data_IF_777986200645
#
_entry.id   IF_777986200645
#
_cell.length_a   1.000
_cell.length_b   1.000
_cell.length_c   1.000
_cell.angle_alpha   90.00
_cell.angle_beta   90.00
_cell.angle_gamma   90.00
#
_symmetry.space_group_name_H-M   'P 1'
#
loop_
_entity.id
_entity.type
_entity.pdbx_description
1 polymer ?
#
# COMPACT_ATOMS: atom_id res chain seq x y z
N UNK A 1 2.69 0.33 17.24
CA UNK A 1 2.84 0.43 16.11
C UNK A 1 4.16 0.06 16.45
N UNK A 2 4.44 -1.31 15.67
CA UNK A 2 6.08 -1.53 15.75
C UNK A 2 7.09 -1.20 14.61
N UNK A 3 8.13 -0.14 15.60
CA UNK A 3 9.36 0.14 15.01
C UNK A 3 9.78 0.74 13.66
N UNK A 4 9.74 0.67 12.62
CA UNK A 4 9.80 1.59 11.92
C UNK A 4 10.46 3.05 11.91
N UNK A 5 11.36 3.31 12.72
CA UNK A 5 12.08 4.58 13.18
C UNK A 5 12.86 5.05 12.09
N UNK A 6 13.50 4.44 11.49
CA UNK A 6 14.44 4.61 10.18
C UNK A 6 13.43 5.19 8.89
N UNK A 7 12.54 4.05 8.60
CA UNK A 7 11.54 4.44 7.60
C UNK A 7 10.48 5.52 7.53
N UNK A 8 10.07 5.68 9.12
CA UNK A 8 9.14 7.13 9.42
C UNK A 8 10.41 8.31 9.40
N UNK A 9 11.68 8.00 10.08
CA UNK A 9 12.72 9.37 9.85
C UNK A 9 12.63 9.98 8.82
N UNK A 10 13.12 8.83 7.61
CA UNK A 10 13.25 9.03 6.13
C UNK A 10 11.97 9.86 5.13
N UNK A 11 10.50 9.47 5.75
CA UNK A 11 10.11 10.01 5.18
C UNK A 11 9.18 10.99 5.69
N UNK A 12 9.59 11.51 6.68
CA UNK A 12 9.33 13.19 7.74
C UNK A 12 10.52 13.97 6.80
N UNK A 13 11.45 13.66 6.55
CA UNK A 13 12.78 14.43 5.80
C UNK A 13 12.58 14.76 4.73
N UNK A 14 12.09 13.60 3.84
CA UNK A 14 12.45 13.46 2.19
C UNK A 14 10.52 14.78 1.97
N UNK A 15 9.64 14.24 2.84
CA UNK A 15 8.12 14.94 2.30
C UNK A 15 7.91 16.54 3.00
N UNK A 16 8.61 16.69 4.44
CA UNK A 16 8.78 17.87 4.72
C UNK A 16 10.26 19.21 3.87
N UNK A 17 11.13 17.92 3.57
CA UNK A 17 11.89 19.28 2.40
C UNK A 17 11.42 19.47 1.22
N UNK A 18 10.01 19.02 0.73
CA UNK A 18 9.62 19.15 -0.45
C UNK A 18 10.01 17.75 -1.91
N UNK A 19 10.46 17.04 -0.91
CA UNK A 19 10.94 15.84 -2.44
C UNK A 19 9.83 14.91 -2.30
N UNK A 20 9.34 14.50 -3.49
CA UNK A 20 8.03 13.68 -3.70
C UNK A 20 8.92 12.09 -3.37
N UNK A 21 7.94 11.07 -2.75
CA UNK A 21 7.80 9.74 -2.68
C UNK A 21 6.84 8.65 -3.24
N UNK A 22 7.65 7.85 -4.01
CA UNK A 22 6.47 6.46 -4.20
C UNK A 22 7.37 5.14 -2.92
N UNK A 23 6.43 4.97 -2.29
CA UNK A 23 6.59 4.29 -1.27
C UNK A 23 5.73 3.22 -1.99
N UNK A 24 6.37 1.47 -2.24
CA UNK A 24 6.47 0.55 -3.14
C UNK A 24 6.39 -0.75 -1.70
N UNK A 25 5.73 -1.46 -1.54
CA UNK A 25 5.47 -2.31 -0.41
C UNK A 25 4.07 -3.77 -0.70
N UNK A 26 4.27 -4.88 -0.32
CA UNK A 26 3.51 -5.62 -0.89
C UNK A 26 2.68 -5.80 -0.39
N UNK A 27 1.39 -6.10 0.06
CA UNK A 27 -0.05 -6.08 0.76
C UNK A 27 0.23 -6.32 2.21
N UNK A 28 -0.05 -5.35 2.81
CA UNK A 28 -0.46 -6.23 4.39
C UNK A 28 1.24 -5.84 5.51
N UNK A 29 2.41 -5.62 4.70
CA UNK A 29 3.00 -4.95 5.27
C UNK A 29 3.21 -3.99 6.16
N UNK A 30 2.24 -3.04 6.69
CA UNK A 30 1.88 -1.60 6.98
C UNK A 30 2.26 -0.35 6.58
N UNK A 31 2.50 -0.44 5.10
CA UNK A 31 2.25 0.69 4.00
C UNK A 31 1.87 2.03 4.60
N UNK A 32 0.18 1.80 5.06
CA UNK A 32 -0.45 3.08 4.67
C UNK A 32 -0.16 3.48 6.65
N UNK A 33 -0.09 2.51 7.50
CA UNK A 33 0.19 3.14 8.76
C UNK A 33 1.03 3.45 9.07
N UNK A 34 2.40 2.97 8.61
CA UNK A 34 3.45 4.16 8.13
C UNK A 34 3.73 5.39 7.70
N UNK A 35 2.83 5.50 6.60
CA UNK A 35 2.86 6.90 6.07
C UNK A 35 1.59 7.80 6.89
N UNK A 36 1.13 7.32 7.32
CA UNK A 36 -0.06 8.02 8.72
C UNK A 36 0.73 8.00 9.65
N UNK A 37 1.44 7.53 10.25
CA UNK A 37 2.17 7.65 11.63
C UNK A 37 3.26 8.86 11.38
N UNK A 38 4.26 8.37 10.70
CA UNK A 38 4.86 9.31 9.92
C UNK A 38 4.30 10.57 9.38
N UNK A 39 3.27 11.15 8.76
CA UNK A 39 3.05 12.19 8.74
C UNK A 39 2.19 13.05 9.69
N UNK A 40 1.23 12.52 10.57
CA UNK A 40 0.85 12.76 11.69
C UNK A 40 1.93 12.88 13.28
N UNK A 41 3.24 12.30 13.21
CA UNK A 41 4.42 13.13 13.83
C UNK A 41 4.76 14.09 13.05
N UNK A 42 5.01 14.16 11.92
CA UNK A 42 5.37 16.10 10.92
C UNK A 42 4.70 16.91 11.20
N UNK A 43 3.20 16.26 11.49
CA UNK A 43 2.05 17.50 11.50
C UNK A 43 2.26 18.37 12.94
N UNK A 44 2.79 17.24 13.93
CA UNK A 44 2.84 17.55 15.40
C UNK A 44 4.21 18.45 15.59
N UNK A 45 5.37 18.06 14.71
CA UNK A 45 6.60 18.76 14.92
C UNK A 45 6.74 20.47 14.39
N UNK A 46 5.79 20.11 13.16
CA UNK A 46 5.73 21.45 11.96
C UNK A 46 4.17 21.98 12.04
N UNK A 47 3.44 22.73 12.86
CA UNK A 47 2.10 23.33 12.64
C UNK A 47 2.30 23.89 11.01
N UNK A 48 3.29 24.37 9.99
CA UNK A 48 3.09 24.74 8.97
C UNK A 48 2.51 23.74 8.03
N UNK A 49 3.12 22.41 8.35
CA UNK A 49 2.58 21.11 7.28
C UNK A 49 1.69 21.25 7.51
N UNK A 50 0.44 20.84 6.39
CA UNK A 50 -0.68 20.01 6.31
C UNK A 50 -0.87 18.76 5.29
N UNK A 51 -1.58 17.50 6.11
CA UNK A 51 -1.50 16.58 4.88
C UNK A 51 -2.77 15.86 4.80
N UNK A 52 -2.53 15.75 3.28
CA UNK A 52 -3.77 15.62 2.73
C UNK A 52 -4.24 14.08 2.48
N UNK A 53 -5.26 13.19 2.64
CA UNK A 53 -5.29 11.75 2.47
C UNK A 53 -6.03 11.55 1.62
N UNK A 54 -5.52 10.49 0.33
CA UNK A 54 -6.79 10.35 -0.77
C UNK A 54 -6.45 8.78 -0.59
N UNK A 55 -7.59 8.15 -1.35
CA UNK A 55 -7.80 6.09 -1.26
C UNK A 55 -7.97 6.13 -2.84
N UNK A 56 -7.40 5.76 -3.38
CA UNK A 56 -7.53 5.36 -5.23
C UNK A 56 -8.10 4.56 -5.22
N UNK A 57 -7.92 3.44 -4.59
CA UNK A 57 -8.97 2.23 -4.52
C UNK A 57 -10.11 2.35 -5.00
N UNK A 58 -11.25 2.89 -4.33
CA UNK A 58 -12.36 2.74 -4.64
C UNK A 58 -12.79 3.75 -6.20
N UNK A 59 -11.18 4.94 -6.60
CA UNK A 59 -11.78 5.77 -7.57
C UNK A 59 -12.14 4.79 -9.18
N UNK A 60 -12.87 4.91 -9.91
CA UNK A 60 -13.55 4.06 -11.50
C UNK A 60 -13.47 5.12 -12.40
N UNK A 61 -13.77 6.29 -12.53
CA UNK A 61 -13.62 7.30 -13.56
C UNK A 61 -12.54 8.58 -13.27
N UNK A 62 -11.94 9.18 -14.48
CA UNK A 62 -11.34 10.43 -14.23
C UNK A 62 -12.03 11.50 -13.55
N UNK A 63 -13.16 11.66 -13.42
CA UNK A 63 -14.20 12.96 -13.18
C UNK A 63 -13.76 12.08 -11.88
N UNK A 64 -14.01 10.92 -11.31
CA UNK A 64 -14.49 10.76 -9.50
C UNK A 64 -13.34 11.40 -9.30
N UNK A 65 -11.71 11.29 -10.11
CA UNK A 65 -10.80 11.43 -8.98
C UNK A 65 -10.13 12.97 -8.67
N UNK A 66 -10.65 13.82 -10.20
CA UNK A 66 -10.45 14.96 -9.82
C UNK A 66 -11.31 15.82 -8.93
N UNK A 67 -12.54 14.88 -8.94
CA UNK A 67 -13.66 15.83 -7.63
C UNK A 67 -13.22 15.50 -5.95
N UNK A 68 -12.84 13.67 -6.32
CA UNK A 68 -12.20 13.43 -4.75
C UNK A 68 -10.81 14.44 -4.27
N UNK A 69 -9.79 14.94 -5.15
CA UNK A 69 -8.81 15.34 -5.18
C UNK A 69 -9.14 16.35 -4.56
N UNK A 70 -9.91 17.60 -5.20
CA UNK A 70 -10.10 18.78 -5.24
C UNK A 70 -11.17 18.92 -3.27
N UNK A 71 -11.65 18.16 -3.21
CA UNK A 71 -11.93 17.79 -2.19
C UNK A 71 -11.24 17.64 -0.89
N UNK A 72 -10.44 16.70 -1.22
CA UNK A 72 -9.37 16.21 -0.17
C UNK A 72 -8.35 17.37 0.28
N UNK A 73 -8.15 18.41 -0.93
CA UNK A 73 -6.85 19.14 -1.08
C UNK A 73 -7.78 20.51 0.03
N UNK A 74 -9.01 20.47 -0.44
CA UNK A 74 -9.81 21.73 0.52
C UNK A 74 -10.21 21.47 1.78
N UNK A 75 -10.21 20.26 2.22
CA UNK A 75 -10.84 19.91 3.32
C UNK A 75 -9.31 20.12 4.37
N UNK A 76 -8.58 19.42 4.18
CA UNK A 76 -7.08 19.12 4.95
C UNK A 76 -6.74 20.85 4.93
N UNK A 77 -6.61 21.80 4.38
CA UNK A 77 -6.24 23.17 4.27
C UNK A 77 -7.20 23.83 4.77
N UNK A 78 -8.19 23.51 4.76
CA UNK A 78 -9.36 24.25 6.11
C UNK A 78 -9.26 24.60 7.39
N UNK A 79 -9.13 25.66 8.31
CA UNK A 79 -8.61 25.82 9.86
C UNK A 79 -9.87 25.66 10.51
N UNK A 80 -9.79 25.29 11.63
CA UNK A 80 -11.41 24.98 12.65
C UNK A 80 -11.63 26.25 12.56
N UNK A 81 -11.44 27.20 12.05
CA UNK A 81 -12.23 28.71 12.31
C UNK A 81 -12.77 28.96 10.55
N UNK A 82 -12.48 28.48 9.35
CA UNK A 82 -12.94 28.45 8.31
C UNK A 82 -13.74 27.46 7.63
N UNK A 83 -14.41 26.82 9.20
CA UNK A 83 -15.16 26.01 8.45
C UNK A 83 -16.62 26.47 7.93
N UNK A 84 -16.89 27.67 8.22
CA UNK A 84 -18.04 27.86 7.31
C UNK A 84 -17.85 27.88 6.16
N UNK A 85 -18.76 27.26 5.24
CA UNK A 85 -18.95 26.98 4.02
C UNK A 85 -18.84 28.42 3.03
N UNK A 86 -19.20 29.39 3.50
CA UNK A 86 -19.45 30.67 3.07
C UNK A 86 -17.89 31.10 2.95
N UNK A 87 -16.53 30.79 3.52
CA UNK A 87 -15.43 31.62 3.96
C UNK A 87 -14.73 30.38 2.70
N UNK A 88 -14.76 29.51 2.55
CA UNK A 88 -14.23 28.16 2.29
C UNK A 88 -14.38 28.48 0.27
N UNK A 89 -16.05 29.35 0.11
CA UNK A 89 -16.38 29.68 -0.68
C UNK A 89 -15.74 30.73 -1.97
N UNK A 90 -15.78 31.60 -0.45
CA UNK A 90 -15.10 32.76 -0.92
C UNK A 90 -13.85 33.12 -1.72
N UNK A 91 -12.91 31.79 -0.60
CA UNK A 91 -11.31 31.71 -0.82
C UNK A 91 -11.21 31.27 -1.94
N UNK A 92 -11.94 29.95 -2.46
CA UNK A 92 -12.11 29.32 -3.63
C UNK A 92 -12.36 30.64 -4.67
N UNK A 93 -13.12 31.08 -5.05
CA UNK A 93 -13.44 32.18 -5.77
C UNK A 93 -12.79 32.92 -6.31
N UNK A 94 -11.67 33.13 -5.36
CA UNK A 94 -10.57 34.25 -5.53
C UNK A 94 -9.07 33.03 -5.94
N UNK A 95 -9.08 32.30 -5.68
CA UNK A 95 -7.73 31.07 -6.11
C UNK A 95 -8.14 30.37 -7.65
N UNK A 96 -9.55 30.12 -7.24
CA UNK A 96 -9.74 29.30 -8.20
C UNK A 96 -10.99 29.17 -8.90
N UNK A 97 -11.43 29.93 -9.85
CA UNK A 97 -12.82 30.67 -10.13
C UNK A 97 -13.58 30.12 -10.70
N UNK A 98 -13.13 29.07 -11.46
CA UNK A 98 -14.19 28.16 -11.53
C UNK A 98 -14.02 26.29 -11.46
N UNK A 99 -14.02 26.70 -9.69
CA UNK A 99 -13.96 25.29 -8.51
C UNK A 99 -15.52 26.56 -8.23
N UNK A 100 -16.69 25.49 -8.52
CA UNK A 100 -18.07 26.22 -7.62
C UNK A 100 -18.22 25.37 -6.82
N UNK A 101 -18.63 25.70 -5.76
CA UNK A 101 -19.12 24.47 -4.20
C UNK A 101 -20.35 24.74 -4.51
N UNK A 102 -21.90 23.63 -4.26
CA UNK A 102 -22.49 23.57 -4.19
C UNK A 102 -23.00 22.59 -2.83
N UNK A 103 -23.73 24.08 -1.81
CA UNK A 103 -24.35 23.35 -0.60
C UNK A 103 -25.34 22.73 -0.27
N UNK A 104 -26.24 21.59 0.11
CA UNK A 104 -27.30 21.22 0.22
C UNK A 104 -27.60 21.82 1.77
N UNK A 105 -28.43 22.04 1.76
CA UNK A 105 -28.86 22.94 3.05
C UNK A 105 -28.92 22.42 4.02
N UNK A 106 -28.84 20.70 3.96
CA UNK A 106 -29.32 19.74 5.19
C UNK A 106 -28.22 18.97 5.23
N UNK A 107 -26.75 19.27 4.76
CA UNK A 107 -25.65 18.30 5.42
C UNK A 107 -24.09 19.76 5.78
N UNK A 108 -23.86 19.34 6.78
CA UNK A 108 -22.42 19.94 7.38
C UNK A 108 -21.57 19.08 6.74
N UNK A 109 -20.89 19.93 5.64
CA UNK A 109 -19.77 19.61 4.78
C UNK A 109 -20.01 18.32 3.89
N UNK A 110 -20.62 18.11 3.11
CA UNK A 110 -20.91 17.77 1.93
C UNK A 110 -20.53 18.66 0.59
N UNK A 111 -19.51 18.79 0.34
CA UNK A 111 -18.92 19.11 -0.79
C UNK A 111 -19.35 18.59 -1.95
N UNK A 112 -20.26 19.04 -2.44
CA UNK A 112 -20.81 17.99 -3.96
C UNK A 112 -20.35 18.89 -5.23
N UNK A 113 -18.84 19.22 -5.56
CA UNK A 113 -18.26 19.31 -6.32
C UNK A 113 -19.06 18.86 -8.25
N UNK A 114 -20.08 19.68 -8.57
CA UNK A 114 -20.35 19.93 -10.00
C UNK A 114 -19.33 20.25 -10.70
N UNK A 115 -18.18 19.57 -11.18
CA UNK A 115 -17.04 19.81 -12.23
C UNK A 115 -18.02 19.16 -13.34
N UNK A 116 -17.78 20.49 -14.36
CA UNK A 116 -17.71 20.02 -15.78
C UNK A 116 -16.68 20.40 -16.00
N UNK A 117 -16.29 19.09 -16.77
CA UNK A 117 -14.89 19.00 -17.17
C UNK A 117 -14.51 19.16 -18.48
N UNK A 118 -14.20 20.95 -18.13
CA UNK A 118 -13.47 21.71 -19.25
C UNK A 118 -12.42 21.20 -19.01
N UNK A 119 -11.25 20.98 -19.76
CA UNK A 119 -9.66 20.56 -19.85
C UNK A 119 -8.93 21.82 -18.95
N UNK A 120 -9.42 22.92 -18.85
CA UNK A 120 -9.49 24.43 -18.03
C UNK A 120 -9.53 24.41 -16.78
N UNK A 121 -10.66 23.42 -16.22
CA UNK A 121 -11.29 23.20 -14.77
C UNK A 121 -10.43 22.32 -14.93
N UNK A 122 -9.92 21.20 -14.99
CA UNK A 122 -9.01 19.82 -14.41
C UNK A 122 -7.64 20.86 -14.62
N UNK A 123 -7.23 21.17 -15.14
CA UNK A 123 -5.33 21.66 -14.88
C UNK A 123 -5.65 22.72 -13.59
N UNK A 124 -6.96 23.95 -13.49
CA UNK A 124 -7.41 24.50 -12.52
C UNK A 124 -7.33 23.07 -11.24
N UNK A 125 -7.82 22.41 -10.84
CA UNK A 125 -8.05 21.39 -9.64
C UNK A 125 -6.44 20.79 -9.26
N UNK A 126 -5.92 20.34 -10.17
CA UNK A 126 -4.37 19.98 -9.93
C UNK A 126 -3.37 20.51 -10.02
N UNK A 127 -3.82 21.92 -9.95
CA UNK A 127 -3.21 23.23 -9.69
C UNK A 127 -2.89 23.85 -8.05
N UNK A 128 -4.61 23.60 -8.05
CA UNK A 128 -4.95 24.02 -6.40
C UNK A 128 -4.61 23.25 -5.10
N UNK A 129 -3.33 22.50 -5.29
CA UNK A 129 -2.52 22.28 -3.89
C UNK A 129 -1.82 23.65 -3.48
N UNK A 130 -1.23 23.80 -4.71
CA UNK A 130 0.04 24.47 -4.61
C UNK A 130 -0.68 25.99 -4.34
N UNK A 131 -1.80 26.98 -5.22
CA UNK A 131 -2.37 28.27 -5.02
C UNK A 131 -3.29 28.15 -3.46
N UNK A 132 -3.66 27.22 -2.73
CA UNK A 132 -4.07 27.03 -1.37
C UNK A 132 -2.36 27.04 -1.04
N UNK A 133 -1.68 26.39 -1.00
CA UNK A 133 -0.47 26.29 0.00
C UNK A 133 0.43 27.98 0.02
N UNK A 134 0.79 28.34 -1.27
CA UNK A 134 0.59 29.20 -1.41
C UNK A 134 -0.26 30.58 -0.72
N UNK A 135 -1.13 31.04 -0.84
CA UNK A 135 -2.06 31.70 -0.30
C UNK A 135 -2.27 31.48 1.21
N UNK A 136 -1.80 30.78 1.79
CA UNK A 136 -2.14 30.15 3.50
C UNK A 136 -0.64 30.29 3.73
N UNK A 137 0.48 30.23 3.51
CA UNK A 137 2.08 30.19 3.91
C UNK A 137 2.26 29.18 4.41
N UNK A 138 2.02 27.78 3.72
CA UNK A 138 1.78 26.25 4.70
C UNK A 138 2.58 25.40 3.26
N UNK A 139 2.90 24.39 4.40
CA UNK A 139 3.69 23.32 3.21
C UNK A 139 2.66 21.82 3.13
N UNK A 140 2.31 21.89 1.60
CA UNK A 140 1.08 20.74 1.55
C UNK A 140 1.84 19.02 1.33
N UNK A 141 1.68 17.99 2.32
CA UNK A 141 1.83 17.05 1.75
C UNK A 141 0.30 16.34 1.20
N UNK A 142 0.56 16.05 -0.25
CA UNK A 142 -0.69 15.05 -0.36
C UNK A 142 0.08 13.41 -0.89
N UNK A 143 -1.04 12.65 -0.52
CA UNK A 143 -0.59 11.10 0.09
C UNK A 143 -1.62 10.44 -0.60
N UNK A 144 -1.33 10.13 -1.47
CA UNK A 144 -2.17 9.27 -2.54
C UNK A 144 -2.27 7.39 -2.18
N UNK A 145 -2.90 6.82 -1.60
CA UNK A 145 -3.13 5.38 -1.48
C UNK A 145 -3.36 4.49 -2.60
N UNK A 146 -2.55 3.50 -2.71
CA UNK A 146 -3.21 2.33 -3.77
C UNK A 146 -2.88 2.98 -5.67
N UNK A 147 -2.07 4.33 -5.62
CA UNK A 147 -1.78 4.76 -6.66
C UNK A 147 -1.82 4.22 -7.84
N UNK A 148 -1.60 3.21 -8.06
CA UNK A 148 -1.07 2.06 -9.08
C UNK A 148 -2.94 1.76 -9.73
N UNK A 149 -3.97 2.32 -8.89
CA UNK A 149 -5.46 2.03 -9.28
C UNK A 149 -5.87 2.66 -10.48
N UNK A 150 -4.81 4.03 -10.19
CA UNK A 150 -5.31 5.53 -11.23
C UNK A 150 -4.90 4.85 -12.89
N UNK A 151 -3.51 3.96 -13.21
CA UNK A 151 -3.38 3.50 -14.20
C UNK A 151 -4.16 2.46 -14.64
N UNK A 152 -5.42 1.98 -14.19
CA UNK A 152 -6.62 1.01 -14.57
C UNK A 152 -7.83 2.15 -15.05
N UNK A 153 -7.96 3.31 -14.84
CA UNK A 153 -8.92 4.20 -15.16
C UNK A 153 -8.61 4.21 -17.31
N UNK A 154 -9.86 4.16 -17.76
CA UNK A 154 -9.90 5.01 -19.14
C UNK A 154 -9.32 5.92 -19.65
N UNK A 155 -8.36 6.25 -20.41
CA UNK A 155 -7.84 7.39 -20.16
C UNK A 155 -6.55 7.87 -19.63
N UNK A 156 -5.92 7.19 -18.52
CA UNK A 156 -4.90 7.13 -17.53
C UNK A 156 -3.54 8.06 -18.44
N UNK A 157 -3.42 7.50 -19.20
CA UNK A 157 -2.15 8.07 -20.38
C UNK A 157 -1.97 9.63 -20.07
N UNK A 158 -3.71 10.16 -20.86
CA UNK A 158 -3.66 11.72 -20.43
C UNK A 158 -3.86 12.61 -19.53
N UNK A 159 -4.60 11.78 -18.44
CA UNK A 159 -4.61 12.08 -17.15
C UNK A 159 -3.03 12.25 -16.44
N UNK A 160 -2.25 10.86 -16.74
CA UNK A 160 -1.01 11.22 -16.33
C UNK A 160 0.13 12.41 -17.00
N UNK A 161 -0.21 12.45 -18.01
CA UNK A 161 0.71 13.81 -18.46
C UNK A 161 0.00 14.92 -18.12
N UNK A 162 -1.29 15.02 -17.35
CA UNK A 162 -1.81 16.55 -17.05
C UNK A 162 -1.36 16.69 -15.63
N UNK A 163 -1.22 15.62 -14.63
CA UNK A 163 -0.85 15.24 -13.65
C UNK A 163 0.59 15.71 -13.11
N UNK A 164 1.58 15.23 -14.29
CA UNK A 164 2.82 15.93 -14.23
C UNK A 164 3.44 16.91 -14.71
N UNK A 165 2.53 17.36 -15.47
CA UNK A 165 2.65 18.70 -15.62
C UNK A 165 1.93 19.78 -15.01
N UNK A 166 1.26 19.63 -14.12
CA UNK A 166 1.35 20.72 -13.34
C UNK A 166 1.85 20.65 -11.93
N UNK A 167 2.05 19.01 -11.26
CA UNK A 167 2.42 18.92 -10.24
C UNK A 167 4.50 18.96 -9.70
N UNK A 168 4.47 18.92 -11.26
CA UNK A 168 6.20 18.96 -11.65
C UNK A 168 6.55 20.69 -11.45
N UNK A 169 6.06 21.88 -11.28
CA UNK A 169 6.42 23.10 -10.94
C UNK A 169 5.99 23.65 -9.41
N UNK A 170 5.25 22.54 -8.85
CA UNK A 170 4.48 23.23 -7.89
C UNK A 170 5.81 22.75 -6.78
N UNK A 171 6.09 24.09 -5.65
CA UNK A 171 7.07 24.22 -4.70
C UNK A 171 6.89 24.06 -3.41
N UNK A 172 5.43 24.37 -3.08
CA UNK A 172 5.08 24.39 -1.41
C UNK A 172 4.29 22.99 -1.29
N UNK A 173 3.93 22.21 -2.24
CA UNK A 173 3.34 20.84 -2.25
C UNK A 173 4.63 19.85 -2.75
N UNK A 174 4.45 18.85 -1.43
CA UNK A 174 5.21 17.38 -2.08
C UNK A 174 4.10 16.57 -1.50
N UNK A 175 4.90 15.26 -2.69
CA UNK A 175 3.41 13.91 -3.35
C UNK A 175 4.50 13.10 -2.61
N UNK A 176 3.49 11.99 -1.75
CA UNK A 176 3.58 10.56 -1.71
C UNK A 176 2.82 9.91 -2.28
N UNK A 177 2.90 9.02 -3.18
CA UNK A 177 2.77 7.96 -3.57
C UNK A 177 2.38 6.47 -3.45
N UNK A 178 1.85 5.87 -2.61
CA UNK A 178 1.92 4.52 -2.38
C UNK A 178 1.08 3.60 -2.83
N UNK A 179 1.62 2.29 -3.17
CA UNK A 179 1.04 1.08 -3.70
C UNK A 179 1.30 -0.32 -3.12
N UNK A 180 0.57 -1.33 -3.25
CA UNK A 180 0.88 -2.61 -3.35
C UNK A 180 1.60 -3.30 -3.94
N UNK A 181 0.90 -2.84 -5.36
CA UNK A 181 1.80 -3.88 -6.52
C UNK A 181 2.48 -3.46 -7.28
N UNK A 182 3.88 -3.85 -6.68
CA UNK A 182 5.14 -3.67 -7.04
C UNK A 182 5.59 -3.53 -8.72
N UNK A 183 5.15 -4.25 -9.91
CA UNK A 183 5.16 -4.01 -10.92
C UNK A 183 5.06 -2.91 -11.68
N UNK A 184 3.85 -2.77 -11.28
CA UNK A 184 2.77 -1.46 -11.85
C UNK A 184 3.23 0.02 -11.06
N UNK A 185 3.55 -0.38 -9.60
CA UNK A 185 4.16 1.05 -9.33
C UNK A 185 5.71 1.24 -10.47
N UNK A 186 6.60 0.43 -10.41
CA UNK A 186 7.59 0.32 -10.93
C UNK A 186 7.44 0.86 -12.44
N UNK A 187 6.69 0.42 -13.11
CA UNK A 187 6.41 0.77 -14.68
C UNK A 187 5.81 1.99 -14.44
N UNK A 188 5.08 2.83 -13.39
CA UNK A 188 4.69 4.17 -13.54
C UNK A 188 6.00 5.30 -13.31
N UNK A 189 7.00 4.40 -12.34
CA UNK A 189 8.15 5.77 -11.62
C UNK A 189 9.39 5.39 -12.36
N UNK A 190 9.17 4.08 -12.89
CA UNK A 190 10.99 4.04 -13.33
C UNK A 190 11.09 3.60 -14.77
N UNK A 191 10.14 3.46 -15.50
CA UNK A 191 9.76 3.52 -17.05
C UNK A 191 10.05 4.86 -17.56
N UNK A 192 11.15 5.42 -18.38
CA UNK A 192 11.76 6.17 -19.23
C UNK A 192 10.23 6.72 -20.18
N UNK A 193 9.60 5.92 -20.43
CA UNK A 193 8.54 6.32 -21.29
C UNK A 193 7.72 6.99 -20.90
N UNK A 194 7.34 6.51 -19.73
CA UNK A 194 5.95 7.23 -18.86
C UNK A 194 6.10 8.84 -18.21
N UNK A 195 5.53 9.39 -18.02
CA UNK A 195 5.53 10.61 -17.45
C UNK A 195 5.81 10.83 -15.93
N UNK A 196 5.42 10.14 -14.70
CA UNK A 196 6.29 10.02 -13.53
C UNK A 196 7.23 9.47 -14.01
N UNK A 197 8.12 9.45 -14.53
CA UNK A 197 10.08 9.05 -14.89
C UNK A 197 10.72 9.74 -13.77
N UNK A 198 11.29 9.03 -12.82
CA UNK A 198 12.02 10.31 -12.02
C UNK A 198 11.34 11.62 -11.50
N UNK A 199 10.02 11.35 -11.33
CA UNK A 199 9.31 12.44 -10.31
C UNK A 199 9.78 12.70 -9.30
N UNK A 200 9.57 11.55 -8.23
CA UNK A 200 10.49 11.52 -7.11
C UNK A 200 11.32 10.42 -6.66
N UNK A 201 11.78 10.09 -5.48
CA UNK A 201 12.44 9.09 -4.63
C UNK A 201 11.68 7.79 -4.81
N UNK A 202 12.04 6.70 -4.91
CA UNK A 202 11.40 5.92 -4.97
C UNK A 202 12.02 4.95 -3.55
N UNK A 203 10.98 4.49 -2.20
CA UNK A 203 11.70 3.80 -1.02
C UNK A 203 10.66 2.51 -1.43
N UNK A 204 11.52 1.17 -0.95
CA UNK A 204 11.00 0.05 -0.93
C UNK A 204 10.48 -0.27 0.73
N UNK A 205 9.63 -0.90 0.99
CA UNK A 205 9.57 -1.30 2.30
C UNK A 205 9.60 -2.51 2.59
N UNK A 206 10.56 -2.63 3.59
CA UNK A 206 11.14 -3.85 3.94
C UNK A 206 9.96 -4.63 4.85
N UNK A 207 10.56 -5.83 5.14
CA UNK A 207 10.16 -6.55 6.28
C UNK A 207 10.40 -6.43 7.42
N UNK A 208 9.91 -6.26 8.40
CA UNK A 208 10.06 -5.55 9.92
C UNK A 208 10.78 -6.68 10.26
N UNK A 209 12.35 -6.84 10.93
CA UNK A 209 13.42 -7.70 11.14
C UNK A 209 12.75 -8.65 12.44
N UNK A 210 13.55 -9.56 12.37
CA UNK A 210 12.46 -10.44 13.33
C UNK A 210 13.51 -10.30 14.83
N UNK A 211 14.96 -9.39 14.96
CA UNK A 211 15.12 -8.43 16.10
C UNK A 211 14.01 -7.41 16.44
N UNK A 212 13.39 -6.99 15.86
CA UNK A 212 12.56 -6.23 15.99
C UNK A 212 10.95 -6.57 16.54
N UNK A 213 10.76 -7.95 15.86
CA UNK A 213 9.47 -8.05 16.58
C UNK A 213 9.61 -8.97 17.76
N UNK A 214 10.64 -9.65 17.73
CA UNK A 214 10.65 -10.47 19.51
C UNK A 214 10.42 -9.84 20.59
N UNK A 215 11.38 -8.36 20.84
CA UNK A 215 11.05 -8.19 21.99
C UNK A 215 9.90 -7.26 21.91
N UNK A 216 9.43 -7.19 21.02
CA UNK A 216 8.02 -6.21 20.95
C UNK A 216 7.12 -7.36 21.02
N UNK A 217 6.99 -8.82 20.74
CA UNK A 217 6.09 -9.73 20.92
C UNK A 217 6.00 -10.15 22.91
N UNK A 218 7.20 -10.44 23.21
CA UNK A 218 7.81 -10.95 24.27
C UNK A 218 6.99 -9.44 25.46
N UNK A 219 7.15 -8.26 25.16
CA UNK A 219 6.42 -7.50 26.12
C UNK A 219 5.02 -7.27 25.57
N UNK A 220 4.70 -7.41 24.59
CA UNK A 220 2.92 -7.21 24.93
C UNK A 220 2.34 -8.00 25.06
N UNK A 221 3.25 -9.47 25.28
CA UNK A 221 2.43 -10.66 26.23
C UNK A 221 2.68 -10.31 27.58
N UNK A 222 4.05 -9.94 28.32
CA UNK A 222 4.30 -9.80 29.06
C UNK A 222 2.91 -8.64 29.86
N UNK A 223 2.74 -7.29 28.94
CA UNK A 223 1.87 -6.38 29.29
C UNK A 223 0.09 -6.87 30.50
N UNK A 224 0.46 -7.98 29.28
CA UNK A 224 -1.11 -8.44 29.58
C UNK A 224 -1.01 -9.68 30.63
N UNK A 225 -0.25 -10.02 31.19
CA UNK A 225 0.34 -11.05 32.38
C UNK A 225 0.56 -12.23 31.83
N UNK A 226 0.75 -12.51 30.52
CA UNK A 226 1.35 -14.06 29.82
C UNK A 226 2.53 -13.99 29.72
N UNK A 227 3.05 -14.91 29.49
CA UNK A 227 4.29 -15.18 29.26
C UNK A 227 4.70 -16.27 27.93
N UNK A 228 5.64 -15.70 27.20
CA UNK A 228 6.00 -16.04 25.76
C UNK A 228 7.56 -16.38 26.09
N UNK A 229 8.46 -17.09 25.67
CA UNK A 229 9.81 -17.11 25.17
C UNK A 229 10.21 -16.12 24.03
N UNK A 230 11.27 -15.79 24.46
CA UNK A 230 12.17 -15.15 23.19
C UNK A 230 12.31 -16.21 22.16
N UNK A 231 12.43 -17.22 22.53
CA UNK A 231 12.63 -18.81 21.39
C UNK A 231 11.33 -18.95 20.74
N UNK A 232 10.06 -18.85 21.17
CA UNK A 232 8.63 -19.26 20.99
C UNK A 232 8.35 -17.89 20.23
N UNK A 233 9.04 -16.73 20.46
CA UNK A 233 8.53 -15.57 19.48
C UNK A 233 9.56 -15.32 18.35
N UNK A 234 10.55 -16.03 18.19
CA UNK A 234 11.34 -15.89 17.12
C UNK A 234 10.73 -17.35 16.04
N UNK A 235 10.02 -18.33 16.63
CA UNK A 235 9.37 -19.29 16.05
C UNK A 235 8.57 -18.67 15.41
N UNK A 236 7.66 -18.04 15.54
CA UNK A 236 5.91 -17.01 15.46
C UNK A 236 6.40 -16.63 14.45
N UNK A 237 7.55 -15.85 14.22
CA UNK A 237 8.08 -15.11 13.33
C UNK A 237 8.82 -15.61 12.48
N UNK A 238 9.42 -16.98 12.02
CA UNK A 238 9.91 -17.76 11.49
C UNK A 238 8.44 -18.64 10.77
N UNK A 239 7.03 -19.08 11.03
CA UNK A 239 6.10 -19.82 10.77
C UNK A 239 5.62 -18.53 9.38
N UNK A 240 5.80 -17.38 10.05
CA UNK A 240 4.99 -16.85 9.12
C UNK A 240 5.77 -15.64 8.44
N UNK A 241 7.20 -15.70 8.22
CA UNK A 241 8.14 -14.98 7.66
C UNK A 241 8.06 -13.31 7.63
N UNK A 242 7.57 -13.32 9.02
CA UNK A 242 7.78 -12.26 9.97
C UNK A 242 6.71 -11.16 8.74
N UNK A 243 5.99 -11.89 8.23
CA UNK A 243 4.57 -11.19 7.43
C UNK A 243 3.97 -10.31 8.51
N UNK A 244 4.14 -9.13 8.24
CA UNK A 244 3.44 -8.07 9.40
C UNK A 244 1.69 -8.81 9.88
N UNK A 245 0.83 -8.73 9.27
CA UNK A 245 -0.12 -9.10 9.48
C UNK A 245 -0.84 -10.54 9.90
N UNK A 246 0.09 -11.59 9.29
CA UNK A 246 0.22 -12.67 9.66
C UNK A 246 0.42 -13.18 11.04
N UNK A 247 1.67 -12.29 11.37
CA UNK A 247 2.42 -12.48 12.57
C UNK A 247 1.18 -12.17 13.85
N UNK A 248 0.33 -10.50 13.70
CA UNK A 248 0.00 -10.33 14.57
C UNK A 248 -1.26 -10.65 14.27
N UNK A 249 -1.79 -11.55 13.88
CA UNK A 249 -3.00 -12.55 13.34
C UNK A 249 -2.71 -13.93 14.35
N UNK A 250 -1.22 -14.64 14.55
CA UNK A 250 -1.22 -15.75 14.64
C UNK A 250 -0.98 -15.09 16.16
N UNK A 251 -0.31 -14.33 16.60
CA UNK A 251 0.34 -13.64 17.89
C UNK A 251 -1.44 -13.20 19.11
N UNK A 252 -2.37 -13.03 17.96
CA UNK A 252 -3.82 -12.76 19.12
C UNK A 252 -4.45 -14.13 19.10
N UNK A 253 -3.83 -15.04 18.37
CA UNK A 253 -4.30 -16.46 18.39
C UNK A 253 -3.91 -17.25 19.55
N UNK A 254 -2.45 -17.21 19.71
CA UNK A 254 -2.26 -17.48 20.57
C UNK A 254 -2.44 -17.12 22.15
N UNK A 255 -2.11 -15.63 22.15
CA UNK A 255 -2.68 -14.67 23.35
C UNK A 255 -3.67 -14.88 23.53
N UNK A 256 -4.78 -15.45 22.49
CA UNK A 256 -6.56 -15.47 23.41
C UNK A 256 -6.79 -16.83 24.19
N UNK A 257 -5.46 -17.82 23.36
CA UNK A 257 -5.89 -19.06 23.65
C UNK A 257 -4.91 -19.71 25.12
N UNK A 258 -3.83 -18.59 25.34
CA UNK A 258 -3.21 -18.48 26.46
C UNK A 258 -3.41 -18.19 27.77
N UNK A 259 -3.59 -18.98 28.96
CA UNK A 259 -4.17 -18.58 29.99
C UNK A 259 -2.67 -17.70 30.87
N UNK A 260 -1.59 -18.32 31.48
CA UNK A 260 -0.12 -17.88 31.84
C UNK A 260 0.59 -17.57 31.03
N UNK A 261 1.33 -18.50 30.10
CA UNK A 261 2.72 -19.33 29.63
C UNK A 261 2.16 -20.04 28.22
N UNK A 262 2.70 -19.51 27.20
CA UNK A 262 2.18 -20.27 26.08
C UNK A 262 3.15 -21.44 26.08
N UNK A 263 2.59 -22.39 25.38
CA UNK A 263 3.46 -23.82 24.97
C UNK A 263 3.39 -24.20 23.44
N UNK A 264 4.44 -25.02 23.32
CA UNK A 264 4.44 -25.31 21.92
C UNK A 264 3.38 -25.96 21.47
N UNK A 265 2.23 -26.37 21.86
CA UNK A 265 0.85 -27.64 21.69
C UNK A 265 -0.06 -25.78 21.35
N UNK A 266 0.00 -24.94 21.74
CA UNK A 266 -0.54 -23.79 21.80
C UNK A 266 -0.05 -23.30 20.40
N UNK A 267 0.98 -22.90 20.44
CA UNK A 267 1.32 -22.59 19.41
C UNK A 267 1.09 -23.49 18.13
N UNK A 268 1.15 -24.88 18.06
CA UNK A 268 1.30 -25.75 16.92
C UNK A 268 -0.72 -25.45 15.97
N UNK A 269 -1.70 -25.85 17.29
CA UNK A 269 -3.09 -25.67 17.37
C UNK A 269 -3.67 -24.39 16.70
N UNK A 270 -2.71 -22.78 17.13
CA UNK A 270 -2.94 -21.59 16.86
C UNK A 270 -2.64 -21.39 14.88
N UNK A 271 -1.63 -22.27 15.05
CA UNK A 271 -0.84 -21.97 13.52
C UNK A 271 -1.71 -22.61 12.37
N UNK A 272 -1.99 -23.77 12.94
CA UNK A 272 -3.43 -24.31 12.30
C UNK A 272 -5.02 -23.93 12.26
N UNK A 273 -5.20 -22.92 12.74
CA UNK A 273 -6.41 -21.98 12.73
C UNK A 273 -6.23 -20.95 12.19
N UNK A 274 -4.98 -20.65 12.20
CA UNK A 274 -4.92 -19.29 11.31
C UNK A 274 -4.87 -20.02 10.20
N UNK A 275 -4.54 -20.76 9.11
CA UNK A 275 -4.45 -21.40 8.28
C UNK A 275 -5.81 -21.46 7.88
N UNK A 276 -6.49 -22.19 8.59
CA UNK A 276 -8.29 -22.62 7.96
C UNK A 276 -8.67 -21.49 8.40
N UNK A 277 -8.49 -20.40 8.74
CA UNK A 277 -9.23 -19.23 8.88
C UNK A 277 -9.09 -18.27 7.36
N UNK A 278 -7.99 -18.72 6.70
CA UNK A 278 -7.61 -18.36 5.26
C UNK A 278 -8.06 -18.89 4.28
N UNK A 279 -8.36 -20.35 4.57
CA UNK A 279 -8.16 -21.69 3.76
C UNK A 279 -9.73 -20.88 2.44
N UNK A 280 -10.94 -20.42 2.91
CA UNK A 280 -11.76 -20.11 2.13
C UNK A 280 -11.34 -19.56 0.74
N UNK A 281 -10.54 -18.09 1.42
CA UNK A 281 -9.64 -17.26 0.45
C UNK A 281 -8.84 -17.81 -0.72
N UNK A 282 -7.75 -18.95 0.04
CA UNK A 282 -7.23 -19.76 -0.91
C UNK A 282 -7.80 -20.89 -1.49
N UNK A 283 -8.89 -21.56 -1.72
CA UNK A 283 -9.43 -21.85 -2.15
C UNK A 283 -9.72 -21.06 -3.19
N UNK A 284 -10.46 -19.94 -3.06
CA UNK A 284 -11.28 -19.36 -4.59
C UNK A 284 -9.71 -19.02 -4.92
N UNK A 285 -8.93 -18.59 -4.36
CA UNK A 285 -8.05 -18.16 -5.32
C UNK A 285 -7.15 -18.97 -6.22
N UNK A 286 -7.41 -20.02 -5.92
CA UNK A 286 -6.50 -21.53 -6.75
C UNK A 286 -7.79 -22.03 -7.75
N UNK A 287 -9.08 -21.84 -7.43
CA UNK A 287 -10.10 -22.26 -8.10
C UNK A 287 -9.75 -22.13 -9.67
N UNK A 288 -9.13 -20.91 -10.12
CA UNK A 288 -9.02 -20.15 -11.10
C UNK A 288 -7.23 -20.75 -11.93
N UNK A 289 -7.11 -21.68 -10.91
CA UNK A 289 -5.40 -21.75 -11.78
C UNK A 289 -5.82 -23.09 -12.55
N UNK A 290 -4.73 -23.51 -13.91
CA UNK A 290 -4.79 -24.37 -14.77
C UNK A 290 -3.83 -25.01 -14.01
N UNK A 291 -3.56 -26.49 -14.42
CA UNK A 291 -3.50 -27.72 -13.67
C UNK A 291 -1.77 -27.33 -13.63
N UNK A 292 -0.94 -26.90 -15.21
CA UNK A 292 0.32 -25.94 -15.41
C UNK A 292 0.93 -25.42 -14.62
N UNK A 293 -0.38 -24.26 -14.30
CA UNK A 293 0.13 -23.28 -12.96
C UNK A 293 0.20 -24.30 -11.98
N UNK A 294 -1.14 -24.84 -11.74
CA UNK A 294 -0.47 -25.34 -9.72
C UNK A 294 0.60 -26.19 -10.09
N UNK A 295 0.84 -26.88 -11.26
CA UNK A 295 2.12 -28.02 -11.41
C UNK A 295 3.29 -27.20 -11.33
N UNK A 296 3.30 -25.86 -11.63
CA UNK A 296 4.54 -25.00 -10.91
C UNK A 296 4.71 -24.36 -10.21
N UNK A 297 3.72 -24.19 -9.10
CA UNK A 297 3.51 -23.99 -7.65
C UNK A 297 3.77 -24.81 -6.82
N UNK A 298 3.62 -26.30 -7.27
CA UNK A 298 4.52 -27.19 -6.52
C UNK A 298 5.85 -27.30 -6.32
N UNK A 299 6.38 -27.13 -7.92
CA UNK A 299 7.95 -27.04 -8.04
C UNK A 299 8.53 -25.73 -7.80
N UNK A 300 7.60 -24.71 -6.93
CA UNK A 300 8.11 -23.58 -6.29
C UNK A 300 7.88 -24.02 -4.74
N UNK A 301 6.81 -24.89 -4.44
CA UNK A 301 6.71 -25.52 -3.31
C UNK A 301 8.05 -26.17 -2.74
N UNK A 302 8.70 -26.74 -3.72
CA UNK A 302 9.60 -27.85 -3.28
C UNK A 302 11.28 -27.33 -3.52
N UNK A 303 11.17 -25.87 -3.59
CA UNK A 303 12.20 -24.96 -3.67
C UNK A 303 13.15 -24.82 -5.37
N UNK A 304 12.37 -25.68 -6.64
CA UNK A 304 12.92 -25.73 -7.85
C UNK A 304 13.22 -24.06 -8.03
N UNK A 305 14.35 -24.26 -9.03
CA UNK A 305 14.39 -22.62 -9.47
C UNK A 305 14.64 -22.67 -11.05
N UNK A 306 15.40 -23.96 -11.49
CA UNK A 306 15.30 -24.13 -12.96
C UNK A 306 14.52 -24.76 -13.61
N UNK A 307 13.63 -23.88 -13.76
CA UNK A 307 12.22 -24.41 -14.20
C UNK A 307 11.89 -24.95 -15.79
N UNK A 308 13.09 -24.50 -16.62
CA UNK A 308 13.47 -25.46 -17.47
C UNK A 308 14.10 -26.43 -18.33
N UNK A 309 14.63 -26.99 -16.91
CA UNK A 309 15.91 -27.96 -17.13
C UNK A 309 14.79 -29.10 -17.25
N UNK A 310 15.60 -30.31 -18.14
CA UNK A 310 14.78 -31.33 -18.24
C UNK A 310 13.90 -32.03 -16.82
N UNK A 311 14.81 -32.37 -16.10
CA UNK A 311 14.07 -33.49 -14.68
C UNK A 311 13.44 -32.53 -13.95
N UNK A 312 12.91 -31.23 -13.88
CA UNK A 312 11.76 -30.34 -13.32
C UNK A 312 11.03 -30.13 -14.28
N UNK A 313 11.40 -30.37 -15.89
CA UNK A 313 10.08 -29.80 -16.37
C UNK A 313 9.45 -31.45 -16.44
N UNK A 314 9.70 -32.65 -16.08
CA UNK A 314 9.44 -34.07 -16.99
C UNK A 314 8.97 -34.44 -14.95
N UNK A 315 9.55 -34.08 -14.00
CA UNK A 315 8.96 -34.31 -12.66
C UNK A 315 7.29 -33.60 -12.43
N UNK A 316 7.23 -32.09 -12.93
CA UNK A 316 6.31 -31.43 -12.79
C UNK A 316 5.39 -31.01 -14.16
N UNK A 317 5.57 -31.77 -14.81
CA UNK A 317 4.84 -31.99 -16.17
C UNK A 317 4.37 -30.49 -16.70
N UNK A 318 5.48 -29.49 -16.47
CA UNK A 318 5.44 -28.12 -16.71
C UNK A 318 5.26 -27.81 -18.17
N UNK A 319 5.32 -28.41 -18.96
CA UNK A 319 5.14 -28.43 -20.90
C UNK A 319 5.96 -27.12 -20.90
N UNK A 320 5.57 -26.43 -22.18
CA UNK A 320 7.32 -25.85 -23.23
C UNK A 320 7.40 -24.47 -22.12
N UNK A 321 8.89 -24.41 -22.96
CA UNK A 321 9.52 -23.04 -22.15
C UNK A 321 8.43 -21.98 -22.46
N UNK A 322 7.57 -21.93 -23.45
CA UNK A 322 6.66 -20.93 -23.42
C UNK A 322 5.55 -20.58 -22.61
N UNK A 323 5.06 -22.20 -22.65
CA UNK A 323 4.30 -22.10 -20.95
C UNK A 323 4.82 -21.85 -20.05
N UNK A 324 6.00 -22.14 -19.61
CA UNK A 324 6.57 -21.99 -17.96
C UNK A 324 6.63 -20.73 -17.85
N UNK A 325 7.29 -19.73 -19.13
CA UNK A 325 7.01 -18.13 -19.38
C UNK A 325 5.89 -17.33 -18.99
N UNK A 326 4.82 -17.99 -19.26
CA UNK A 326 3.42 -17.58 -19.31
C UNK A 326 2.96 -17.32 -17.68
N UNK A 327 3.32 -18.68 -17.76
CA UNK A 327 2.83 -19.65 -16.32
C UNK A 327 3.51 -18.69 -15.26
N UNK A 328 4.61 -18.32 -15.35
CA UNK A 328 5.59 -17.65 -14.10
C UNK A 328 5.24 -15.94 -13.97
N UNK A 329 4.89 -15.37 -14.84
CA UNK A 329 4.57 -13.98 -15.57
C UNK A 329 3.04 -14.02 -14.97
N UNK A 330 2.42 -14.42 -15.07
CA UNK A 330 0.74 -14.61 -14.74
C UNK A 330 0.55 -15.18 -13.22
N UNK A 331 1.55 -15.93 -12.80
CA UNK A 331 1.31 -16.03 -11.32
C UNK A 331 2.34 -14.88 -10.48
N UNK A 332 3.16 -14.37 -10.69
CA UNK A 332 3.87 -12.80 -10.31
C UNK A 332 2.38 -12.05 -10.57
N UNK A 333 1.77 -11.22 -11.82
CA UNK A 333 0.98 -10.59 -11.93
C UNK A 333 0.02 -10.85 -10.45
N UNK A 334 -0.64 -12.32 -10.49
CA UNK A 334 -1.73 -12.48 -9.56
C UNK A 334 -1.01 -12.71 -8.81
N UNK A 335 0.21 -12.45 -7.86
CA UNK A 335 0.66 -12.05 -6.68
C UNK A 335 1.07 -13.42 -5.88
N UNK A 336 0.86 -14.55 -6.74
CA UNK A 336 1.03 -16.16 -6.11
C UNK A 336 2.50 -16.36 -5.75
N UNK A 337 3.29 -15.38 -6.59
CA UNK A 337 4.80 -15.62 -6.53
C UNK A 337 5.75 -14.50 -6.23
N UNK A 338 6.68 -14.34 -6.05
CA UNK A 338 7.38 -13.30 -6.11
C UNK A 338 8.91 -13.76 -6.20
N UNK A 339 9.70 -12.79 -7.36
CA UNK A 339 11.01 -13.08 -7.73
C UNK A 339 12.05 -12.93 -6.09
N UNK A 340 12.58 -13.87 -5.99
CA UNK A 340 13.68 -13.45 -4.85
C UNK A 340 14.54 -13.65 -5.41
N UNK A 341 15.67 -12.80 -5.47
CA UNK A 341 16.86 -13.00 -6.20
C UNK A 341 16.52 -14.24 -7.67
N UNK A 342 17.16 -15.20 -7.38
CA UNK A 342 16.80 -16.26 -8.98
C UNK A 342 16.16 -17.35 -8.20
N UNK A 343 15.85 -17.44 -7.80
CA UNK A 343 14.57 -17.96 -6.89
C UNK A 343 12.97 -17.30 -6.70
N UNK A 344 12.25 -18.44 -6.84
CA UNK A 344 11.02 -17.91 -6.80
C UNK A 344 10.37 -18.34 -5.41
N UNK A 345 9.58 -17.53 -4.96
CA UNK A 345 9.12 -17.84 -3.76
C UNK A 345 7.29 -17.29 -3.70
N UNK A 346 6.62 -18.31 -2.32
CA UNK A 346 5.40 -18.10 -2.47
C UNK A 346 5.48 -16.57 -2.03
N UNK A 347 4.44 -15.38 -2.40
CA UNK A 347 4.38 -14.28 -1.74
C UNK A 347 3.59 -13.74 -0.38
N UNK A 348 2.46 -15.00 -0.28
CA UNK A 348 1.80 -15.19 0.99
C UNK A 348 2.80 -16.76 1.90
N UNK A 349 2.73 -16.08 2.98
CA UNK A 349 3.72 -17.29 3.60
C UNK A 349 2.56 -18.24 3.82
N UNK A 350 1.19 -18.32 4.70
CA UNK A 350 -0.25 -19.08 4.85
C UNK A 350 -0.62 -19.10 3.94
N UNK A 351 -0.62 -18.98 2.48
CA UNK A 351 -0.84 -19.48 1.35
C UNK A 351 0.50 -20.84 1.10
N UNK A 352 1.46 -20.46 1.48
CA UNK A 352 2.25 -21.85 0.86
C UNK A 352 2.22 -22.65 1.81
N UNK A 353 1.99 -22.62 3.53
CA UNK A 353 1.62 -23.81 4.15
C UNK A 353 0.63 -24.53 4.24
N UNK A 354 -0.38 -23.45 3.92
CA UNK A 354 -1.89 -24.53 3.12
C UNK A 354 -1.38 -25.14 1.99
N UNK A 355 -1.08 -24.97 0.86
CA UNK A 355 -1.41 -25.47 -0.20
C UNK A 355 -0.04 -26.48 -0.24
N UNK A 356 0.97 -26.26 0.46
CA UNK A 356 1.74 -27.70 1.31
C UNK A 356 0.96 -28.63 1.67
N UNK A 357 -0.21 -28.11 2.45
CA UNK A 357 -0.57 -29.02 2.85
C UNK A 357 -1.41 -29.82 1.81
N UNK A 358 -2.01 -29.56 0.91
CA UNK A 358 -3.46 -29.62 -0.20
C UNK A 358 -2.74 -30.47 -0.97
N UNK A 359 -1.45 -29.97 -1.62
CA UNK A 359 -0.97 -30.25 -2.62
C UNK A 359 0.22 -30.47 -2.99
N UNK A 360 1.20 -30.75 -1.96
CA UNK A 360 2.26 -31.53 -1.74
C UNK A 360 2.37 -32.52 -0.60
#
# INVERSE_FOLDING_TARGET
FVNRVEERKQLKELLGSGINVMLISPRRWGKSSLVKVAMDELTQEDKHIRVCFIDAFSIKTEAEFYRIFAREVISCAASTLEKRLEDVKQFLKAVSPSITLKSDPTDTLSFDLKLELEEKSVMEILELPEKIAAAKGIHLIVCIDEFQQLALLPGYKSMEGKMRSAWQKQQQVSYCFYGSKRHMMMDIFNNSSNPFYRFGQVLFLQKIKKEEWVPFIVNAFHRTNKEISEQQAEQLCDIVKCHSWYLQQLCYFIWSGTSEKVTDEIIEIRTRQLIDTNMPMFMNDTENLTAAQTAMLRAVADGEYRFNSIPVVRKYELGSAQTITRNKRMLTERDFIEKEGNKYAFSDPIFELWFRREYC
#
